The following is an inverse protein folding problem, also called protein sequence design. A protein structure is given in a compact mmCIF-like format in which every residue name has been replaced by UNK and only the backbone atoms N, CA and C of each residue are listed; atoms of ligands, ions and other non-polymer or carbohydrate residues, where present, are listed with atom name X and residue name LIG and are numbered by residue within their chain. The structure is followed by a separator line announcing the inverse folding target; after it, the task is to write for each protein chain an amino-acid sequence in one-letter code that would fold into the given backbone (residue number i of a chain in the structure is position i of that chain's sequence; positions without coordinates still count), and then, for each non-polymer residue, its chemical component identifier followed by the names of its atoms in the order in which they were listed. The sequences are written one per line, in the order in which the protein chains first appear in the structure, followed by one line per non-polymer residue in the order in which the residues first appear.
data_IF_396920488690
#
_entry.id   IF_396920488690
#
_cell.length_a   1.000
_cell.length_b   1.000
_cell.length_c   1.000
_cell.angle_alpha   90.00
_cell.angle_beta   90.00
_cell.angle_gamma   90.00
#
_symmetry.space_group_name_H-M   'P 1'
#
loop_
_entity.id
_entity.type
_entity.pdbx_description
1 polymer ?
#
# COMPACT_ATOMS: atom_id res chain seq x y z
N UNK A 1 -7.44 -24.29 8.74
CA UNK A 1 -7.26 -22.60 9.12
C UNK A 1 -6.43 -22.02 9.63
N UNK A 2 -5.68 -21.21 8.91
CA UNK A 2 -5.01 -20.05 9.35
C UNK A 2 -5.37 -19.12 9.27
N UNK A 3 -5.64 -18.32 10.34
CA UNK A 3 -5.97 -17.04 10.73
C UNK A 3 -4.79 -15.87 11.64
N UNK A 4 -5.42 -15.19 10.60
CA UNK A 4 -4.71 -13.09 10.92
C UNK A 4 -5.61 -12.68 11.31
N UNK A 5 -5.55 -11.49 11.74
CA UNK A 5 -6.53 -10.59 12.49
C UNK A 5 -6.93 -9.90 10.96
N UNK A 6 -6.70 -9.90 9.74
CA UNK A 6 -7.06 -9.43 8.79
C UNK A 6 -7.26 -10.40 8.03
N UNK A 7 -7.30 -11.50 7.49
CA UNK A 7 -7.09 -12.74 6.42
C UNK A 7 -7.61 -13.65 7.50
N UNK A 8 -8.54 -14.62 6.96
CA UNK A 8 -9.04 -16.44 7.34
C UNK A 8 -8.45 -16.93 5.70
N UNK A 9 -7.78 -18.16 6.22
CA UNK A 9 -7.55 -19.13 4.87
C UNK A 9 -8.48 -20.68 5.68
N UNK A 10 -9.57 -21.09 4.82
CA UNK A 10 -9.68 -22.14 4.69
C UNK A 10 -9.41 -22.76 3.76
N UNK A 11 -9.09 -24.12 3.68
CA UNK A 11 -8.51 -24.70 2.63
C UNK A 11 -9.06 -26.22 2.58
N UNK A 12 -9.91 -26.54 1.36
CA UNK A 12 -10.50 -28.08 1.62
C UNK A 12 -9.68 -28.55 0.43
N UNK A 13 -9.32 -29.83 0.33
CA UNK A 13 -8.59 -30.45 -0.45
C UNK A 13 -10.09 -31.65 -0.95
N UNK A 14 -9.97 -32.12 -2.10
CA UNK A 14 -11.04 -33.10 -2.40
C UNK A 14 -10.67 -33.87 -3.64
N UNK A 15 -10.72 -35.37 -3.90
CA UNK A 15 -10.51 -35.23 -5.11
C UNK A 15 -11.84 -35.53 -6.48
N UNK A 16 -11.14 -34.98 -7.84
CA UNK A 16 -11.96 -34.36 -8.09
C UNK A 16 -11.67 -35.77 -9.92
N UNK A 17 -10.46 -36.50 -10.11
CA UNK A 17 -10.64 -37.35 -10.68
C UNK A 17 -9.81 -38.82 -10.27
N UNK A 18 -10.11 -39.76 -10.28
CA UNK A 18 -9.44 -40.57 -10.28
C UNK A 18 -10.04 -41.98 -10.58
N UNK A 19 -9.69 -43.49 -10.70
CA UNK A 19 -10.14 -44.67 -11.01
C UNK A 19 -10.37 -45.62 -9.74
N UNK A 20 -11.20 -45.79 -9.35
CA UNK A 20 -11.72 -46.66 -8.10
C UNK A 20 -10.34 -45.91 -7.28
N UNK A 21 -9.73 -47.23 -6.64
CA UNK A 21 -8.91 -46.69 -5.18
C UNK A 21 -8.01 -45.91 -5.51
N UNK A 22 -7.44 -45.49 -6.73
CA UNK A 22 -6.66 -44.49 -7.16
C UNK A 22 -6.97 -42.98 -7.68
N UNK A 23 -7.14 -42.70 -6.36
CA UNK A 23 -7.30 -40.79 -6.42
C UNK A 23 -5.82 -40.00 -7.52
N UNK A 24 -5.81 -39.86 -8.64
CA UNK A 24 -4.52 -39.37 -8.95
C UNK A 24 -4.55 -37.99 -9.40
N UNK A 25 -5.87 -37.04 -9.04
CA UNK A 25 -5.67 -35.56 -8.58
C UNK A 25 -6.70 -34.77 -7.68
N UNK A 26 -6.18 -33.91 -7.25
CA UNK A 26 -7.51 -33.24 -5.99
C UNK A 26 -7.29 -31.75 -6.43
N UNK A 27 -8.85 -31.20 -6.52
CA UNK A 27 -9.16 -30.10 -6.33
C UNK A 27 -8.92 -29.66 -4.82
N UNK A 28 -8.35 -28.42 -4.93
CA UNK A 28 -8.16 -27.66 -3.95
C UNK A 28 -8.90 -26.45 -3.58
N UNK A 29 -10.41 -26.45 -3.09
CA UNK A 29 -11.31 -25.14 -2.95
C UNK A 29 -10.30 -24.19 -1.51
N UNK A 30 -10.27 -22.97 -2.03
CA UNK A 30 -9.22 -22.20 -1.24
C UNK A 30 -10.33 -20.90 -0.70
N UNK A 31 -10.86 -20.84 0.25
CA UNK A 31 -12.00 -19.85 0.94
C UNK A 31 -11.49 -18.81 1.66
N UNK A 32 -11.14 -17.80 1.21
CA UNK A 32 -10.52 -16.31 1.95
C UNK A 32 -11.60 -15.29 2.31
N UNK A 33 -11.38 -15.04 3.34
CA UNK A 33 -11.98 -14.36 4.32
C UNK A 33 -11.26 -12.99 4.50
N UNK A 34 -11.74 -11.46 4.25
CA UNK A 34 -10.74 -10.76 5.15
C UNK A 34 -10.96 -9.33 3.61
N UNK A 35 -10.40 -7.95 3.72
CA UNK A 35 -10.43 -7.33 2.76
C UNK A 35 -10.43 -7.83 1.30
N UNK A 36 -10.73 -7.02 0.38
CA UNK A 36 -10.37 -7.56 -0.92
C UNK A 36 -9.24 -7.39 -1.25
N UNK A 37 -8.01 -6.49 -1.10
CA UNK A 37 -6.86 -6.01 -1.32
C UNK A 37 -6.17 -7.05 -0.48
N UNK A 38 -6.18 -7.60 0.76
CA UNK A 38 -5.18 -8.55 1.27
C UNK A 38 -5.47 -9.59 0.56
N UNK A 39 -6.91 -10.10 0.27
CA UNK A 39 -7.27 -11.49 -0.49
C UNK A 39 -6.31 -11.51 -1.94
N UNK A 40 -6.55 -10.60 -2.53
CA UNK A 40 -5.94 -10.29 -3.86
C UNK A 40 -4.56 -10.48 -3.84
N UNK A 41 -3.87 -9.79 -2.56
CA UNK A 41 -2.51 -9.70 -2.48
C UNK A 41 -1.94 -11.61 -2.26
N UNK A 42 -2.57 -12.00 -1.23
CA UNK A 42 -2.26 -12.88 -1.42
C UNK A 42 -2.12 -14.04 -2.18
N UNK A 43 -3.76 -13.74 -3.38
CA UNK A 43 -3.80 -14.35 -4.82
C UNK A 43 -2.56 -14.14 -5.49
N UNK A 44 -1.87 -13.10 -5.07
CA UNK A 44 -0.49 -12.51 -5.83
C UNK A 44 0.52 -13.29 -5.98
N UNK A 45 0.82 -13.51 -4.53
CA UNK A 45 1.89 -14.77 -3.63
C UNK A 45 1.55 -16.20 -3.97
N UNK A 46 0.23 -16.55 -3.92
CA UNK A 46 0.12 -17.97 -4.33
C UNK A 46 0.07 -18.44 -5.81
N UNK A 47 0.10 -17.32 -6.90
CA UNK A 47 0.38 -17.48 -7.83
C UNK A 47 1.59 -17.31 -8.48
N UNK A 48 3.17 -16.81 -8.08
CA UNK A 48 4.05 -16.25 -8.14
C UNK A 48 5.09 -17.53 -7.63
N UNK A 49 4.50 -18.04 -6.66
CA UNK A 49 4.95 -19.56 -5.70
C UNK A 49 4.65 -20.72 -6.09
N UNK A 50 3.25 -20.94 -6.66
CA UNK A 50 2.98 -22.28 -7.16
C UNK A 50 4.01 -22.88 -8.45
N UNK A 51 4.27 -21.42 -9.18
CA UNK A 51 5.09 -22.09 -10.72
C UNK A 51 4.16 -22.86 -11.77
N UNK A 52 3.00 -22.49 -11.47
CA UNK A 52 1.93 -23.42 -12.39
C UNK A 52 0.80 -22.40 -12.07
N UNK A 53 -0.05 -22.39 -13.51
CA UNK A 53 -0.77 -21.60 -13.38
C UNK A 53 -2.47 -22.20 -12.48
N UNK A 54 -3.12 -21.80 -11.20
CA UNK A 54 -3.69 -22.33 -10.68
C UNK A 54 -5.26 -22.82 -11.12
N UNK A 55 -5.36 -22.46 -12.36
CA UNK A 55 -6.56 -22.49 -13.31
C UNK A 55 -6.63 -23.26 -14.40
N UNK A 56 -5.48 -24.07 -14.21
CA UNK A 56 -4.89 -25.02 -15.24
C UNK A 56 -4.90 -26.46 -15.09
N UNK A 57 -6.39 -26.76 -14.74
CA UNK A 57 -6.40 -28.31 -14.01
C UNK A 57 -5.94 -29.59 -15.33
N UNK A 58 -5.17 -30.57 -14.44
CA UNK A 58 -4.97 -31.64 -15.16
C UNK A 58 -5.93 -32.30 -16.54
N UNK A 59 -7.00 -32.06 -15.90
CA UNK A 59 -8.42 -32.78 -16.88
C UNK A 59 -9.55 -31.67 -16.55
N UNK A 60 -9.67 -31.18 -17.69
CA UNK A 60 -10.35 -29.85 -17.73
C UNK A 60 -11.84 -30.56 -17.67
N UNK A 61 -12.57 -31.72 -18.01
CA UNK A 61 -13.76 -31.97 -18.19
C UNK A 61 -13.95 -31.99 -16.81
N UNK A 62 -13.39 -33.02 -16.17
CA UNK A 62 -14.33 -33.39 -14.91
C UNK A 62 -14.01 -32.08 -14.12
N UNK A 63 -13.02 -31.16 -13.84
CA UNK A 63 -12.65 -30.67 -13.09
C UNK A 63 -14.12 -29.12 -13.26
N UNK A 64 -14.41 -29.11 -14.72
CA UNK A 64 -14.99 -27.92 -15.24
C UNK A 64 -16.82 -28.69 -14.55
N UNK A 65 -16.87 -29.61 -14.92
CA UNK A 65 -18.02 -31.03 -14.09
C UNK A 65 -18.36 -30.29 -12.60
N UNK A 66 -17.07 -30.59 -11.79
CA UNK A 66 -17.09 -30.37 -10.48
C UNK A 66 -17.49 -28.61 -9.87
N UNK A 67 -16.81 -27.59 -10.84
CA UNK A 67 -16.45 -26.62 -10.40
C UNK A 67 -17.52 -25.48 -11.17
N UNK A 68 -18.47 -26.05 -11.64
CA UNK A 68 -19.51 -25.86 -12.88
C UNK A 68 -19.13 -24.81 -13.37
N UNK A 69 -18.04 -24.37 -13.77
CA UNK A 69 -17.71 -23.09 -14.55
C UNK A 69 -16.77 -23.65 -15.48
N UNK A 70 -16.28 -23.39 -16.62
CA UNK A 70 -15.27 -23.26 -17.75
C UNK A 70 -13.90 -22.59 -16.86
N UNK A 71 -12.92 -23.45 -17.32
CA UNK A 71 -11.15 -22.73 -17.07
C UNK A 71 -11.00 -21.54 -18.04
N UNK A 72 -11.47 -21.31 -18.81
CA UNK A 72 -11.88 -19.78 -18.99
C UNK A 72 -11.98 -18.75 -18.26
N UNK A 73 -13.20 -19.03 -17.58
CA UNK A 73 -14.21 -18.23 -16.80
C UNK A 73 -13.21 -18.43 -15.50
N UNK A 74 -12.54 -19.38 -14.84
CA UNK A 74 -11.54 -19.36 -14.04
C UNK A 74 -10.62 -18.46 -14.05
N UNK A 75 -9.78 -18.43 -15.28
CA UNK A 75 -8.76 -17.69 -15.37
C UNK A 75 -8.84 -16.68 -15.57
N UNK A 76 -10.06 -15.85 -16.04
CA UNK A 76 -10.47 -14.16 -16.03
C UNK A 76 -10.65 -13.85 -14.75
N UNK A 77 -11.55 -14.78 -13.99
CA UNK A 77 -11.68 -14.24 -12.43
C UNK A 77 -10.01 -14.07 -11.51
N UNK A 78 -9.46 -14.78 -12.10
CA UNK A 78 -8.22 -14.96 -11.67
C UNK A 78 -7.08 -14.26 -11.81
N UNK A 79 -6.99 -13.84 -12.76
CA UNK A 79 -6.42 -12.57 -13.92
C UNK A 79 -6.85 -10.96 -13.36
N UNK A 80 -8.45 -10.55 -13.24
CA UNK A 80 -9.07 -9.82 -12.56
C UNK A 80 -8.26 -9.45 -11.24
N UNK A 81 -8.23 -10.69 -10.28
CA UNK A 81 -7.90 -10.49 -8.73
C UNK A 81 -6.11 -9.89 -9.22
N UNK A 82 -5.70 -10.50 -9.92
CA UNK A 82 -4.48 -10.55 -10.07
C UNK A 82 -3.77 -9.18 -10.99
N UNK A 83 -4.66 -8.41 -11.44
CA UNK A 83 -4.43 -7.14 -12.05
C UNK A 83 -4.85 -6.05 -10.64
N UNK A 84 -6.11 -6.23 -9.95
CA UNK A 84 -6.44 -5.60 -8.97
C UNK A 84 -5.34 -5.68 -7.31
N UNK A 85 -5.17 -6.65 -7.51
CA UNK A 85 -3.53 -6.79 -6.62
C UNK A 85 -2.64 -5.71 -6.85
N UNK A 86 -1.88 -6.33 -8.39
CA UNK A 86 -0.87 -5.12 -8.85
C UNK A 86 -1.10 -3.75 -8.83
N UNK A 87 -2.39 -3.15 -9.46
CA UNK A 87 -3.06 -1.95 -8.63
C UNK A 87 -2.86 -1.25 -7.87
N UNK A 88 -3.31 -2.37 -6.74
CA UNK A 88 -3.43 -1.33 -5.30
C UNK A 88 -2.16 -1.40 -4.63
N UNK A 89 -0.99 -2.49 -5.01
CA UNK A 89 0.25 -2.22 -5.11
C UNK A 89 0.92 -0.94 -5.69
N UNK A 90 1.13 -0.52 -6.62
CA UNK A 90 1.29 0.53 -7.79
C UNK A 90 0.77 1.37 -6.38
N UNK A 91 -0.52 1.72 -5.85
CA UNK A 91 -0.77 3.08 -5.54
C UNK A 91 -0.21 3.02 -3.76
N UNK A 92 0.08 1.72 -3.10
CA UNK A 92 0.36 1.86 -2.27
C UNK A 92 2.60 2.84 -2.60
N UNK A 93 2.71 2.31 -3.56
CA UNK A 93 4.04 2.56 -4.12
C UNK A 93 4.13 4.67 -4.47
N UNK A 94 2.51 4.93 -4.73
CA UNK A 94 2.84 6.36 -5.07
C UNK A 94 2.38 6.89 -4.27
N UNK A 95 1.31 6.52 -3.32
CA UNK A 95 1.29 6.64 -1.34
C UNK A 95 2.68 7.60 -0.94
N UNK A 96 3.47 6.36 -1.30
CA UNK A 96 4.66 6.45 -0.33
C UNK A 96 5.76 7.69 -1.23
N UNK A 97 5.89 7.50 -2.54
CA UNK A 97 6.02 8.42 -3.40
C UNK A 97 5.59 10.11 -3.35
N UNK A 98 4.73 10.44 -2.96
CA UNK A 98 3.73 11.55 -2.86
C UNK A 98 4.09 12.28 -1.35
N UNK A 99 4.12 11.09 -0.29
CA UNK A 99 4.72 11.88 1.04
C UNK A 99 5.96 12.29 0.93
N UNK A 100 6.67 11.41 0.48
CA UNK A 100 8.12 11.73 -0.17
C UNK A 100 8.41 12.75 -0.76
N UNK A 101 7.53 13.49 -1.54
CA UNK A 101 7.75 14.78 -2.42
C UNK A 101 6.99 15.98 -1.59
N UNK A 102 6.40 15.32 -0.83
CA UNK A 102 6.39 16.38 0.09
C UNK A 102 7.10 16.96 1.63
N UNK A 103 7.62 16.07 2.17
CA UNK A 103 8.57 16.13 3.21
C UNK A 103 10.32 16.94 1.95
N UNK A 104 10.41 16.45 0.75
CA UNK A 104 11.49 16.80 0.69
C UNK A 104 11.16 18.05 0.24
N UNK A 105 10.09 18.25 -0.22
CA UNK A 105 9.77 19.97 -0.78
C UNK A 105 9.96 21.19 0.63
N UNK A 106 9.51 20.37 2.00
CA UNK A 106 9.65 20.89 3.48
C UNK A 106 10.86 20.79 3.81
N UNK A 107 11.83 20.10 3.60
CA UNK A 107 13.09 19.64 4.00
C UNK A 107 14.15 20.50 3.64
N UNK A 108 13.32 21.62 2.30
CA UNK A 108 14.09 22.13 1.50
C UNK A 108 14.50 23.75 2.21
N UNK A 109 13.02 24.00 2.73
CA UNK A 109 12.11 25.11 4.31
C UNK A 109 12.63 25.22 5.19
N UNK A 110 14.07 25.50 5.55
CA UNK A 110 14.63 25.94 6.85
C UNK A 110 13.70 26.19 8.12
N UNK A 111 13.08 27.35 7.76
CA UNK A 111 12.64 28.41 8.35
C UNK A 111 11.48 27.84 10.05
N UNK A 112 10.99 26.50 9.53
CA UNK A 112 9.89 26.20 9.85
C UNK A 112 10.51 24.87 11.19
N UNK A 113 11.97 24.19 11.06
CA UNK A 113 12.68 22.94 11.70
C UNK A 113 12.53 23.66 13.03
N UNK A 114 12.33 22.60 14.32
CA UNK A 114 12.81 22.57 15.47
C UNK A 114 14.46 22.93 15.74
N UNK A 115 14.62 23.47 16.84
CA UNK A 115 16.15 23.53 16.96
C UNK A 115 16.37 22.49 17.49
N UNK A 116 17.98 21.93 16.72
CA UNK A 116 18.69 21.02 16.32
C UNK A 116 18.30 19.40 15.73
N UNK A 117 17.16 20.17 14.74
CA UNK A 117 17.01 18.87 13.39
C UNK A 117 18.12 19.03 13.05
N UNK A 118 18.61 17.43 12.23
CA UNK A 118 19.79 17.51 11.31
C UNK A 118 19.12 17.90 10.10
N UNK A 119 19.70 18.36 9.08
CA UNK A 119 19.65 18.91 8.40
C UNK A 119 19.99 17.31 7.25
N UNK A 120 21.32 17.58 7.22
CA UNK A 120 22.73 16.31 6.56
C UNK A 120 21.71 14.34 6.79
N UNK A 121 21.33 14.34 8.05
CA UNK A 121 20.52 13.22 8.30
C UNK A 121 19.62 12.83 7.57
N UNK A 122 18.64 14.20 7.76
CA UNK A 122 17.35 13.91 6.57
C UNK A 122 17.48 13.51 5.38
N UNK A 123 18.43 14.41 4.69
CA UNK A 123 18.83 14.31 3.07
C UNK A 123 19.22 13.23 2.96
N UNK A 124 20.31 12.42 3.96
CA UNK A 124 20.47 11.17 3.76
C UNK A 124 19.28 10.12 3.68
N UNK A 125 18.65 9.90 4.97
CA UNK A 125 17.23 9.20 4.83
C UNK A 125 16.38 9.56 3.76
N UNK A 126 16.12 10.81 3.01
CA UNK A 126 15.35 10.73 1.82
C UNK A 126 15.79 10.34 0.44
N UNK A 127 17.44 10.13 0.74
CA UNK A 127 17.94 9.26 -0.44
C UNK A 127 17.48 7.76 0.00
N UNK A 128 17.73 7.41 0.64
CA UNK A 128 17.75 6.21 1.03
C UNK A 128 15.64 5.93 0.60
N UNK A 129 15.01 6.66 1.29
CA UNK A 129 13.65 6.35 0.75
C UNK A 129 13.78 6.49 -0.80
N UNK A 130 14.07 6.90 -1.46
CA UNK A 130 13.97 7.00 -2.92
C UNK A 130 14.28 5.66 -3.37
N UNK A 131 15.80 5.59 -2.66
CA UNK A 131 15.96 3.90 -3.06
C UNK A 131 15.29 3.20 -2.69
N UNK A 132 14.82 2.76 -1.91
CA UNK A 132 13.71 1.82 -1.10
C UNK A 132 12.40 2.15 -2.42
N UNK A 133 11.80 3.38 -2.82
CA UNK A 133 10.76 2.58 -3.44
C UNK A 133 11.04 2.19 -4.86
N UNK A 134 12.71 2.47 -5.51
CA UNK A 134 13.19 2.08 -7.01
C UNK A 134 13.23 0.47 -6.52
N UNK A 135 13.26 0.14 -5.03
CA UNK A 135 13.52 -1.32 -4.79
C UNK A 135 12.05 -1.87 -4.87
N UNK A 136 10.75 -0.98 -4.32
CA UNK A 136 9.55 -1.69 -4.45
C UNK A 136 9.04 -1.77 -5.45
N UNK A 137 9.19 -1.39 -6.75
CA UNK A 137 8.70 -0.85 -7.84
C UNK A 137 9.73 -2.34 -8.59
N UNK A 138 11.05 -2.80 -8.76
CA UNK A 138 11.59 -3.99 -8.73
C UNK A 138 10.89 -5.18 -8.31
N UNK A 139 10.84 -5.19 -6.75
CA UNK A 139 9.96 -6.26 -6.61
C UNK A 139 8.67 -6.25 -6.75
N UNK A 140 7.73 -5.44 -7.35
CA UNK A 140 6.83 -5.80 -7.89
C UNK A 140 7.03 -6.36 -9.62
N UNK A 141 7.55 -5.67 -10.56
CA UNK A 141 7.99 -6.36 -11.29
C UNK A 141 8.40 -7.76 -11.12
N UNK A 142 8.86 -7.81 -10.05
CA UNK A 142 9.53 -9.35 -10.05
C UNK A 142 8.37 -9.87 -9.68
N UNK A 143 7.24 -9.65 -9.10
CA UNK A 143 6.48 -10.56 -8.65
C UNK A 143 6.15 -10.94 -7.22
N UNK A 144 6.77 -10.17 -6.41
CA UNK A 144 7.17 -10.31 -5.31
C UNK A 144 7.02 -9.22 -4.46
N UNK A 145 5.99 -9.69 -3.63
CA UNK A 145 5.06 -8.39 -3.09
C UNK A 145 5.36 -8.52 -1.13
N UNK A 146 6.33 -9.37 -0.89
CA UNK A 146 7.34 -9.53 0.23
C UNK A 146 8.28 -8.61 0.55
N UNK A 147 8.90 -8.76 -0.92
CA UNK A 147 9.80 -7.93 -1.06
C UNK A 147 9.60 -6.38 -1.16
N UNK A 148 8.59 -5.93 -1.65
CA UNK A 148 7.55 -4.88 -1.90
C UNK A 148 7.21 -4.44 -0.75
N UNK A 149 6.77 -5.16 0.20
CA UNK A 149 5.99 -4.55 1.40
C UNK A 149 7.10 -4.46 2.59
N UNK A 150 8.04 -4.76 2.35
CA UNK A 150 9.27 -4.56 3.20
C UNK A 150 10.64 -3.53 2.90
N UNK A 151 10.36 -3.37 1.04
CA UNK A 151 10.74 -2.30 0.82
C UNK A 151 9.89 -0.68 1.26
N UNK A 152 8.53 -0.80 0.99
CA UNK A 152 7.71 0.09 1.78
C UNK A 152 7.80 0.56 3.14
N UNK A 153 7.77 -0.45 4.00
CA UNK A 153 8.10 -0.64 5.45
C UNK A 153 9.04 0.31 6.07
N UNK A 154 10.23 0.03 4.99
CA UNK A 154 12.08 0.66 5.33
C UNK A 154 11.48 2.26 4.99
N UNK A 155 11.34 2.45 3.62
CA UNK A 155 10.73 3.51 2.81
C UNK A 155 10.24 4.45 4.50
N UNK A 156 8.78 4.15 4.73
CA UNK A 156 8.05 4.63 5.82
C UNK A 156 8.89 5.01 6.88
N UNK A 157 9.68 4.06 7.35
CA UNK A 157 10.19 4.32 8.56
C UNK A 157 11.27 5.36 8.16
N UNK A 158 11.86 5.46 7.07
CA UNK A 158 13.34 6.73 7.25
C UNK A 158 12.40 7.88 6.69
N UNK A 159 11.26 8.38 6.10
CA UNK A 159 10.58 8.86 5.27
C UNK A 159 9.95 9.72 6.86
N UNK A 160 9.51 8.87 8.07
CA UNK A 160 9.15 9.33 8.77
C UNK A 160 10.22 10.28 9.73
N UNK A 161 11.77 9.39 10.11
CA UNK A 161 12.69 10.16 10.69
C UNK A 161 13.42 11.32 9.58
N UNK A 162 12.94 11.73 8.74
CA UNK A 162 13.26 12.48 7.53
C UNK A 162 12.99 13.74 7.47
N UNK A 163 11.32 13.90 7.70
CA UNK A 163 10.43 14.85 8.40
C UNK A 163 10.39 15.61 9.51
N UNK A 164 10.81 17.14 8.97
CA UNK A 164 11.28 17.57 10.09
C UNK A 164 9.75 18.25 11.20
N UNK A 165 9.03 18.12 10.24
CA UNK A 165 7.80 18.19 10.95
C UNK A 165 6.62 17.28 11.72
N UNK A 166 7.78 15.79 11.99
CA UNK A 166 6.85 14.92 12.40
C UNK A 166 6.64 15.27 14.26
N UNK A 167 5.11 14.85 14.20
CA UNK A 167 4.88 14.65 15.81
C UNK A 167 4.93 16.70 16.63
N UNK A 168 4.99 17.55 16.22
CA UNK A 168 4.22 18.61 16.41
C UNK A 168 3.29 19.40 15.91
N UNK A 169 3.10 19.50 17.11
CA UNK A 169 1.33 19.77 16.95
C UNK A 169 1.05 21.17 16.08
N UNK A 170 0.10 21.52 15.90
CA UNK A 170 -0.66 22.49 15.00
C UNK A 170 -0.01 23.88 15.40
N UNK A 171 -0.16 23.93 16.95
CA UNK A 171 0.55 25.42 17.36
C UNK A 171 1.62 25.81 17.46
N UNK A 172 2.81 24.53 17.47
CA UNK A 172 4.03 24.86 17.42
C UNK A 172 4.69 25.31 15.98
N UNK A 173 3.60 24.02 14.95
CA UNK A 173 4.08 24.86 13.98
C UNK A 173 3.77 25.94 13.34
N UNK A 174 2.66 27.03 13.91
CA UNK A 174 2.04 28.14 13.70
C UNK A 174 3.52 29.11 14.43
N UNK A 175 3.57 28.73 15.61
CA UNK A 175 4.66 29.15 16.38
C UNK A 175 6.04 29.63 15.23
N UNK A 176 6.27 28.60 15.23
CA UNK A 176 7.43 28.35 13.76
C UNK A 176 7.06 29.70 12.50
N UNK A 177 5.41 29.14 11.96
CA UNK A 177 5.71 30.34 10.98
C UNK A 177 5.40 32.01 11.16
N UNK A 178 5.62 31.91 12.78
CA UNK A 178 5.10 33.41 13.10
C UNK A 178 6.26 34.22 13.21
N UNK A 179 7.33 33.46 13.49
CA UNK A 179 8.89 34.01 13.16
C UNK A 179 8.81 35.01 12.04
N UNK A 180 8.38 35.02 10.60
CA UNK A 180 8.11 35.95 9.64
C UNK A 180 7.02 37.04 9.91
N UNK A 181 7.14 37.74 10.35
CA UNK A 181 6.23 38.97 10.62
C UNK A 181 4.46 38.63 10.75
N UNK A 182 4.08 39.37 12.26
CA UNK A 182 3.41 40.44 12.10
C UNK A 182 4.29 41.50 13.54
N UNK A 183 4.35 42.59 12.55
CA UNK A 183 4.58 43.90 13.17
C UNK A 183 3.05 44.71 12.95
N UNK A 184 2.25 44.60 14.35
CA UNK A 184 0.99 44.55 14.20
C UNK A 184 0.81 46.77 14.44
N UNK A 185 1.63 47.10 13.32
CA UNK A 185 1.55 48.69 13.05
C UNK A 185 -0.16 48.67 12.03
N UNK A 186 -1.02 49.77 13.00
CA UNK A 186 -2.01 50.37 12.69
C UNK A 186 -3.30 49.20 11.54
N UNK A 187 -3.84 48.32 12.15
CA UNK A 187 -4.82 47.95 11.57
C UNK A 187 -6.05 49.07 11.90
N UNK A 188 -6.52 49.78 10.69
CA UNK A 188 -7.45 51.20 11.31
C UNK A 188 -8.97 49.77 11.91
N UNK A 189 -9.29 50.40 13.04
CA UNK A 189 -10.40 50.46 13.61
C UNK A 189 -11.78 50.68 12.78
N UNK A 190 -12.80 50.19 11.91
CA UNK A 190 -13.99 50.50 11.05
C UNK A 190 -14.94 50.03 11.85
N UNK A 191 -15.58 51.11 12.89
CA UNK A 191 -16.77 50.65 13.64
C UNK A 191 -17.84 50.36 12.68
N UNK A 192 -18.19 49.29 12.11
CA UNK A 192 -19.39 49.19 11.01
C UNK A 192 -20.74 49.40 11.68
N UNK A 193 -20.96 49.40 12.55
CA UNK A 193 -22.33 49.75 13.86
C UNK A 193 -23.10 51.32 13.39
N UNK A 194 -22.97 51.97 13.17
CA UNK A 194 -23.51 53.54 13.29
C UNK A 194 -23.49 53.65 11.18
N UNK A 195 -24.03 52.73 10.80
CA UNK A 195 -25.16 53.43 9.75
C UNK A 195 -26.27 54.07 9.80
N UNK A 196 -25.99 55.46 9.51
CA UNK A 196 -27.16 56.75 10.40
C UNK A 196 -28.55 56.01 9.43
N UNK A 197 -29.72 55.79 10.07
CA UNK A 197 -30.71 55.88 8.71
C UNK A 197 -31.11 57.29 8.87
N UNK A 198 -30.92 58.01 7.17
CA UNK A 198 -31.75 58.88 6.68
C UNK A 198 -31.68 58.61 5.38
#
# INVERSE_FOLDING_TARGET
VLVSSELSINIDSFPYWGFGLFSSCYLNKVELKGSLISRAKLIFDIVATLGRNPWEPKFSFFWEKVTKNSTGKHRDEWLKLLTFAKRGMEEEIEEINSRYQIVEKNAKKAKLFPPGWNKDHSETNLKEVRKQIEIARQALHDQNAVGLKRALDRAEAKLIEADPLVGLQNEELLQNQNLDTLEIDNIPFIDLVNGEEE
#
